data_IF_269417020639
#
_entry.id   IF_269417020639
#
_cell.length_a   1.000
_cell.length_b   1.000
_cell.length_c   1.000
_cell.angle_alpha   90.00
_cell.angle_beta   90.00
_cell.angle_gamma   90.00
#
_symmetry.space_group_name_H-M   'P 1'
#
loop_
_entity.id
_entity.type
_entity.pdbx_description
1 polymer ?
#
# COMPACT_ATOMS: atom_id res chain seq x y z
N UNK A 1 7.91 -2.60 23.69
CA UNK A 1 8.64 -3.69 23.99
C UNK A 1 8.20 -5.07 24.47
N UNK A 2 8.37 -6.30 24.32
CA UNK A 2 8.09 -7.10 24.32
C UNK A 2 8.85 -8.08 24.97
N UNK A 3 7.84 -8.81 26.12
CA UNK A 3 8.39 -9.75 26.86
C UNK A 3 7.82 -10.99 27.33
N UNK A 4 7.76 -11.70 27.78
CA UNK A 4 7.49 -13.16 28.45
C UNK A 4 8.03 -13.39 29.50
N UNK A 5 6.92 -13.59 30.60
CA UNK A 5 6.95 -14.05 31.62
C UNK A 5 5.63 -14.81 32.23
N UNK A 6 5.87 -16.17 32.76
CA UNK A 6 5.32 -17.50 33.19
C UNK A 6 3.90 -17.54 32.46
N UNK A 7 4.45 -18.00 30.82
CA UNK A 7 3.71 -18.33 30.02
C UNK A 7 2.27 -17.28 29.23
N UNK A 8 3.06 -15.86 29.75
CA UNK A 8 2.32 -14.99 28.93
C UNK A 8 2.94 -13.78 28.63
N UNK A 9 2.36 -14.01 26.97
CA UNK A 9 2.99 -12.38 26.38
C UNK A 9 2.52 -10.93 26.52
N UNK A 10 3.53 -9.81 27.04
CA UNK A 10 3.25 -8.76 27.31
C UNK A 10 3.56 -8.06 25.85
N UNK A 11 3.12 -6.92 25.85
CA UNK A 11 3.53 -5.78 24.62
C UNK A 11 3.10 -4.72 25.34
N UNK A 12 4.06 -3.50 25.13
CA UNK A 12 4.10 -2.15 25.59
C UNK A 12 4.51 -1.00 24.56
N UNK A 13 3.05 -0.63 24.09
CA UNK A 13 3.61 0.25 22.80
C UNK A 13 3.37 1.95 23.62
N UNK A 14 4.02 2.79 22.91
CA UNK A 14 4.22 4.68 23.45
C UNK A 14 3.01 4.71 22.21
N UNK A 15 2.81 6.20 22.85
CA UNK A 15 2.02 7.11 21.67
C UNK A 15 2.42 7.97 22.12
N UNK A 16 2.56 8.68 21.07
CA UNK A 16 2.37 10.56 20.58
C UNK A 16 1.35 10.87 20.30
N UNK A 17 0.29 12.02 20.89
CA UNK A 17 -0.54 12.93 20.59
C UNK A 17 -0.05 13.41 19.29
N UNK A 18 -0.63 13.13 17.86
CA UNK A 18 -0.79 13.75 16.58
C UNK A 18 -1.96 14.77 16.48
N UNK A 19 -1.68 15.32 15.25
CA UNK A 19 -3.22 16.25 14.27
C UNK A 19 -3.77 14.61 13.83
N UNK A 20 -4.62 15.21 13.65
CA UNK A 20 -5.71 14.10 12.50
C UNK A 20 -5.18 14.14 11.54
N UNK A 21 -5.54 12.71 10.96
CA UNK A 21 -5.32 11.44 9.73
C UNK A 21 -5.61 12.54 8.78
N UNK A 22 -5.45 12.52 7.23
CA UNK A 22 -5.59 13.47 6.26
C UNK A 22 -6.98 12.84 5.60
N UNK A 23 -7.35 11.48 5.98
CA UNK A 23 -8.68 10.44 5.47
C UNK A 23 -9.01 10.13 6.68
N UNK A 24 -10.06 9.55 7.55
CA UNK A 24 -10.74 8.72 8.27
C UNK A 24 -10.62 7.74 7.18
N UNK A 25 -10.45 7.24 5.98
CA UNK A 25 -11.11 5.80 5.90
C UNK A 25 -9.56 5.51 4.83
N UNK A 26 -9.11 4.82 4.73
CA UNK A 26 -7.31 4.18 4.00
C UNK A 26 -7.29 4.95 2.18
N UNK A 27 -8.68 4.50 1.78
CA UNK A 27 -8.75 5.45 0.32
C UNK A 27 -9.74 7.07 0.64
N UNK A 28 -8.58 7.68 -0.45
CA UNK A 28 -9.28 9.35 -0.65
C UNK A 28 -10.43 9.29 -1.28
N UNK A 29 -10.96 10.59 -0.71
CA UNK A 29 -12.24 10.81 -1.09
C UNK A 29 -12.56 12.08 -1.99
N UNK A 30 -11.63 13.16 -1.63
CA UNK A 30 -11.41 14.66 -2.27
C UNK A 30 -10.21 15.08 -2.18
N UNK A 31 -9.33 15.70 -3.10
CA UNK A 31 -8.52 16.36 -2.86
C UNK A 31 -7.73 17.10 -1.94
N UNK A 32 -6.64 16.87 -0.91
CA UNK A 32 -6.56 17.32 0.64
C UNK A 32 -6.07 18.21 0.45
N UNK A 33 -5.55 18.94 -0.71
CA UNK A 33 -4.71 20.48 -1.07
C UNK A 33 -3.41 20.47 -0.85
N UNK A 34 -2.85 19.24 -0.15
CA UNK A 34 -1.59 19.50 -0.18
C UNK A 34 -0.19 20.20 -0.84
N UNK A 35 0.82 21.02 -0.46
CA UNK A 35 1.82 21.41 -1.40
C UNK A 35 2.78 20.88 -1.30
N UNK A 36 3.40 21.13 -2.35
CA UNK A 36 5.29 20.55 -2.36
C UNK A 36 5.87 20.19 -1.72
N UNK A 37 6.09 21.04 -0.59
CA UNK A 37 6.70 21.03 0.77
C UNK A 37 6.20 19.68 1.36
N UNK A 38 5.26 19.49 1.47
CA UNK A 38 4.57 18.50 1.97
C UNK A 38 5.08 16.91 1.15
N UNK A 39 4.60 16.93 0.12
CA UNK A 39 5.25 16.06 -0.82
C UNK A 39 6.64 15.66 -1.21
N UNK A 40 7.49 16.23 -0.52
CA UNK A 40 8.94 16.49 -0.35
C UNK A 40 9.29 15.65 0.92
N UNK A 41 8.52 16.70 1.62
CA UNK A 41 8.86 15.68 3.07
C UNK A 41 8.79 14.44 3.19
N UNK A 42 7.24 13.72 2.01
CA UNK A 42 7.19 11.78 2.70
C UNK A 42 7.77 11.64 1.10
N UNK A 43 8.86 12.07 0.38
CA UNK A 43 9.64 11.48 -0.17
C UNK A 43 11.12 11.31 0.32
N UNK A 44 11.13 12.26 1.26
CA UNK A 44 12.23 12.37 1.98
C UNK A 44 12.05 11.12 3.07
N UNK A 45 11.01 11.19 3.93
CA UNK A 45 11.09 10.21 4.68
C UNK A 45 10.91 9.03 4.23
N UNK A 46 10.45 8.42 2.93
CA UNK A 46 10.71 7.31 2.43
C UNK A 46 11.79 6.54 2.24
N UNK A 47 12.82 7.44 1.78
CA UNK A 47 14.07 7.98 1.62
C UNK A 47 15.08 7.29 2.66
N UNK A 48 14.73 8.03 3.58
CA UNK A 48 15.75 7.89 5.06
C UNK A 48 15.20 6.57 5.58
N UNK A 49 13.62 6.35 5.46
CA UNK A 49 12.78 4.58 6.18
C UNK A 49 13.67 3.81 5.27
N UNK A 50 13.80 3.59 4.07
CA UNK A 50 14.07 2.62 3.26
C UNK A 50 15.94 2.12 3.23
N UNK A 51 16.41 3.31 4.16
CA UNK A 51 17.69 3.04 4.92
C UNK A 51 17.71 2.77 5.80
N UNK A 52 16.88 2.53 6.65
CA UNK A 52 16.67 2.29 8.55
C UNK A 52 16.92 0.49 7.97
N UNK A 53 17.51 -0.50 9.40
CA UNK A 53 17.55 -1.60 9.54
C UNK A 53 15.73 -2.30 9.42
N UNK A 54 15.76 -3.27 8.35
CA UNK A 54 14.70 -3.88 8.37
C UNK A 54 14.46 -5.21 8.77
N UNK A 55 14.08 -5.81 10.23
CA UNK A 55 14.28 -7.15 10.82
C UNK A 55 13.13 -8.49 9.88
N UNK A 56 12.00 -7.55 10.25
CA UNK A 56 10.76 -8.50 9.65
C UNK A 56 10.46 -8.50 8.42
N UNK A 57 10.26 -9.57 8.02
CA UNK A 57 9.35 -9.94 6.57
C UNK A 57 7.97 -9.71 6.43
N UNK A 58 7.31 -8.32 5.92
CA UNK A 58 6.59 -7.65 5.88
C UNK A 58 4.95 -8.70 5.26
N UNK A 59 5.81 -8.25 3.79
CA UNK A 59 4.93 -9.50 2.67
C UNK A 59 5.44 -10.55 2.00
N UNK A 60 4.96 -11.70 2.49
CA UNK A 60 5.31 -12.93 2.36
C UNK A 60 5.20 -13.45 0.75
N UNK A 61 5.94 -14.24 0.57
CA UNK A 61 6.51 -14.71 -0.92
C UNK A 61 5.47 -15.85 -1.42
N UNK A 62 4.74 -16.50 -0.29
CA UNK A 62 3.75 -17.45 -0.46
C UNK A 62 2.39 -16.39 -0.58
N UNK A 63 2.20 -15.82 0.07
CA UNK A 63 1.18 -14.93 -0.22
C UNK A 63 0.70 -13.91 -1.86
N UNK A 64 1.57 -13.99 -2.09
CA UNK A 64 2.17 -13.08 -3.62
C UNK A 64 2.03 -14.02 -4.33
N UNK A 65 2.38 -15.25 -4.17
CA UNK A 65 2.41 -16.43 -5.15
C UNK A 65 0.78 -17.00 -5.12
N UNK A 66 0.00 -16.44 -3.99
CA UNK A 66 -1.61 -16.82 -4.29
C UNK A 66 -2.59 -15.92 -4.98
N UNK A 67 -1.88 -14.54 -4.58
CA UNK A 67 -2.90 -13.30 -4.84
C UNK A 67 -2.11 -13.07 -6.46
N UNK A 68 -1.33 -13.43 -6.65
CA UNK A 68 -1.31 -12.80 -8.38
C UNK A 68 -1.63 -13.41 -9.65
N UNK A 69 -2.26 -14.76 -9.25
CA UNK A 69 -2.62 -15.38 -10.49
C UNK A 69 -4.27 -15.37 -10.13
N UNK A 70 -4.85 -15.00 -8.62
CA UNK A 70 -6.45 -14.80 -8.48
C UNK A 70 -6.96 -13.77 -8.49
N UNK A 71 -5.90 -12.35 -8.37
CA UNK A 71 -6.56 -11.04 -8.70
C UNK A 71 -5.45 -10.52 -9.99
N UNK A 72 -4.69 -10.99 -10.59
CA UNK A 72 -4.11 -10.15 -11.88
C UNK A 72 -4.40 -11.37 -12.75
N UNK A 73 -4.10 -12.31 -12.41
CA UNK A 73 -4.50 -13.56 -13.89
C UNK A 73 -3.15 -13.78 -14.70
N UNK A 74 -2.03 -13.59 -13.69
CA UNK A 74 -0.67 -13.36 -14.41
C UNK A 74 0.08 -14.26 -13.26
N UNK A 75 1.18 -15.54 -13.38
CA UNK A 75 2.11 -15.66 -12.48
C UNK A 75 2.82 -14.79 -11.86
N UNK A 76 2.97 -15.12 -9.73
CA UNK A 76 3.64 -14.71 -8.95
C UNK A 76 5.28 -14.15 -9.80
N UNK A 77 6.13 -13.26 -9.85
CA UNK A 77 7.49 -12.98 -9.91
C UNK A 77 8.18 -14.22 -9.02
N UNK A 78 9.08 -14.80 -9.59
CA UNK A 78 9.80 -16.03 -8.36
C UNK A 78 10.66 -14.96 -7.44
N UNK A 79 11.12 -13.99 -7.69
CA UNK A 79 11.80 -13.43 -7.08
C UNK A 79 10.99 -11.56 -6.59
N UNK A 80 11.36 -11.33 -5.56
CA UNK A 80 10.68 -9.99 -4.99
C UNK A 80 11.99 -8.98 -4.11
N UNK A 81 12.49 -8.12 -4.75
CA UNK A 81 13.44 -7.20 -4.44
C UNK A 81 12.64 -6.24 -3.38
N UNK A 82 13.56 -6.04 -2.14
CA UNK A 82 12.98 -5.90 -1.35
C UNK A 82 13.56 -4.30 -0.44
N UNK A 83 13.09 -3.63 0.39
CA UNK A 83 13.33 -2.62 0.84
C UNK A 83 12.74 -2.56 2.24
N UNK A 84 13.16 -1.31 3.18
CA UNK A 84 12.37 -1.05 4.62
C UNK A 84 11.25 -0.18 4.05
N UNK A 85 10.11 -0.41 4.81
CA UNK A 85 8.84 0.35 4.29
C UNK A 85 7.93 0.47 5.74
N UNK A 86 6.76 1.18 5.58
CA UNK A 86 6.18 1.25 6.37
C UNK A 86 5.20 0.01 6.07
N UNK A 87 4.85 -0.78 4.79
CA UNK A 87 3.95 -1.46 4.87
C UNK A 87 2.61 -1.40 5.09
N UNK A 88 1.96 -0.15 5.22
CA UNK A 88 0.07 0.19 5.29
C UNK A 88 0.75 1.27 5.02
N UNK A 89 1.19 2.22 4.02
CA UNK A 89 1.37 3.58 3.91
C UNK A 89 -0.02 4.37 2.82
N UNK A 90 -1.19 4.22 3.61
CA UNK A 90 -2.20 5.17 3.12
C UNK A 90 -2.80 5.96 3.83
N UNK A 91 -3.61 7.05 3.32
CA UNK A 91 -4.11 8.19 3.91
C UNK A 91 -4.42 8.17 4.93
N UNK A 92 -5.00 6.81 5.92
CA UNK A 92 -5.44 7.69 7.34
C UNK A 92 -4.30 7.41 7.86
N UNK A 93 -2.85 6.93 7.53
CA UNK A 93 -2.00 6.86 8.00
C UNK A 93 -1.07 8.11 8.33
N UNK A 94 -1.53 9.20 7.58
CA UNK A 94 -0.28 10.66 7.20
C UNK A 94 -1.07 11.32 7.60
N UNK A 95 -0.65 12.60 8.31
CA UNK A 95 -1.33 13.69 8.70
C UNK A 95 -0.99 14.88 7.20
N UNK A 96 -1.47 15.75 7.85
CA UNK A 96 -1.44 17.33 6.79
C UNK A 96 -0.36 18.24 7.48
N UNK A 97 -0.29 18.58 8.38
CA UNK A 97 0.33 19.71 9.16
C UNK A 97 1.11 19.26 10.32
N UNK A 98 1.94 18.89 10.98
CA UNK A 98 3.05 18.83 10.05
C UNK A 98 2.69 17.32 9.33
N UNK A 99 3.77 16.57 8.26
CA UNK A 99 3.57 15.49 7.74
C UNK A 99 3.97 14.19 9.35
N UNK A 100 3.32 13.67 9.09
CA UNK A 100 3.61 11.93 9.92
C UNK A 100 3.00 11.21 9.26
N UNK A 101 3.91 9.73 10.30
CA UNK A 101 3.74 8.38 9.09
C UNK A 101 2.96 7.60 10.68
N UNK A 102 1.82 7.56 10.74
CA UNK A 102 1.17 6.87 11.71
C UNK A 102 1.30 5.06 11.43
N UNK A 103 1.08 4.27 12.55
CA UNK A 103 0.29 3.10 12.48
C UNK A 103 1.63 2.11 12.02
N UNK A 104 2.74 2.60 12.77
CA UNK A 104 4.13 1.43 12.16
C UNK A 104 3.65 0.18 12.38
N UNK A 105 2.60 -0.68 12.71
CA UNK A 105 2.96 -2.38 13.24
C UNK A 105 3.39 -3.01 12.05
N UNK A 106 2.96 -2.66 10.87
CA UNK A 106 3.28 -3.30 9.55
C UNK A 106 4.51 -3.10 9.14
N UNK A 107 5.52 -2.30 9.74
CA UNK A 107 6.79 -1.85 9.33
C UNK A 107 7.77 -2.95 9.14
N UNK A 108 8.56 -2.89 8.23
CA UNK A 108 9.81 -4.17 7.80
C UNK A 108 10.08 -4.00 6.09
N UNK A 109 10.55 -4.85 5.96
CA UNK A 109 10.74 -5.30 4.39
C UNK A 109 9.78 -5.91 3.53
N UNK A 110 9.44 -4.85 2.88
CA UNK A 110 8.40 -4.78 1.65
C UNK A 110 9.18 -4.94 0.72
N UNK A 111 8.29 -5.25 -0.64
CA UNK A 111 8.37 -5.07 -2.32
C UNK A 111 9.07 -3.84 -2.21
N UNK A 112 10.46 -3.57 -3.15
CA UNK A 112 10.70 -1.91 -3.71
C UNK A 112 9.52 -1.44 -4.19
N UNK A 113 9.06 0.07 -4.11
CA UNK A 113 7.76 0.74 -4.59
C UNK A 113 6.29 0.46 -3.84
N UNK A 114 6.03 -0.38 -2.87
CA UNK A 114 5.11 -1.14 -2.25
C UNK A 114 4.51 -0.12 -1.52
N UNK A 115 5.28 0.87 -0.87
CA UNK A 115 4.58 1.70 -0.10
C UNK A 115 3.62 3.21 -0.86
N UNK A 116 4.50 3.67 -1.81
CA UNK A 116 4.37 4.63 -2.79
C UNK A 116 3.06 4.41 -3.86
N UNK A 117 3.34 2.64 -3.99
CA UNK A 117 1.58 1.89 -4.81
C UNK A 117 0.84 1.66 -3.66
N UNK A 118 0.79 1.51 -2.46
CA UNK A 118 -0.68 1.94 -1.75
C UNK A 118 -1.23 3.03 -1.68
N UNK A 119 -0.02 3.86 -1.39
CA UNK A 119 -0.65 5.83 -1.64
C UNK A 119 -1.08 5.91 -2.59
N UNK A 120 -0.65 5.25 -3.92
CA UNK A 120 -1.34 5.33 -5.74
C UNK A 120 -2.73 4.49 -5.63
N UNK A 121 -2.97 3.41 -5.42
CA UNK A 121 -4.19 2.95 -5.42
C UNK A 121 -5.07 3.35 -4.63
N UNK A 122 -4.84 3.68 -3.04
CA UNK A 122 -6.07 4.12 -2.27
C UNK A 122 -6.10 6.19 -2.47
N UNK A 123 -5.66 5.99 -3.96
CA UNK A 123 -5.54 7.71 -4.53
C UNK A 123 -7.17 8.11 -5.76
N UNK A 124 -7.31 6.69 -5.92
CA UNK A 124 -7.32 6.24 -7.53
C UNK A 124 -9.28 7.14 -7.63
N UNK A 125 -9.81 6.55 -6.85
CA UNK A 125 -11.17 7.75 -6.73
C UNK A 125 -10.67 9.22 -6.88
N UNK A 126 -9.20 10.13 -6.63
CA UNK A 126 -9.37 11.59 -6.94
C UNK A 126 -7.94 11.48 -7.65
N UNK A 127 -8.28 11.18 -9.31
CA UNK A 127 -7.33 10.91 -10.43
C UNK A 127 -5.93 11.99 -10.34
N UNK A 128 -6.54 13.65 -10.36
CA UNK A 128 -5.12 14.20 -9.81
C UNK A 128 -4.12 13.89 -8.99
N UNK A 129 -4.73 13.21 -7.90
CA UNK A 129 -4.04 12.80 -6.76
C UNK A 129 -2.93 11.77 -6.55
N UNK A 130 -4.18 10.90 -7.67
CA UNK A 130 -2.96 9.54 -7.97
C UNK A 130 -2.05 9.92 -9.16
N UNK A 131 -2.42 10.80 -9.82
CA UNK A 131 -1.51 10.81 -10.99
C UNK A 131 -0.15 11.82 -9.99
N UNK A 132 -0.45 12.49 -9.50
CA UNK A 132 0.29 13.25 -8.68
C UNK A 132 1.30 12.11 -7.69
N UNK A 133 1.23 11.17 -7.50
CA UNK A 133 1.99 9.68 -6.89
C UNK A 133 2.79 9.00 -7.69
N UNK A 134 1.94 8.96 -9.10
CA UNK A 134 2.99 8.15 -9.62
C UNK A 134 3.92 9.59 -10.26
N UNK A 135 3.89 10.78 -10.40
CA UNK A 135 4.89 11.52 -10.69
C UNK A 135 5.81 11.83 -9.57
N UNK A 136 5.68 12.44 -8.66
CA UNK A 136 6.27 12.03 -7.45
C UNK A 136 7.33 10.91 -6.69
N UNK A 137 6.52 9.60 -7.49
CA UNK A 137 7.24 8.63 -6.91
C UNK A 137 8.03 7.92 -8.39
N UNK A 138 7.96 8.50 -9.50
CA UNK A 138 8.46 8.07 -10.72
C UNK A 138 9.94 7.14 -10.73
N UNK A 139 11.10 7.62 -9.92
CA UNK A 139 12.11 7.18 -9.80
C UNK A 139 12.20 6.16 -9.22
N UNK A 140 11.01 5.45 -8.47
CA UNK A 140 10.85 4.16 -7.98
C UNK A 140 10.33 3.06 -8.68
N UNK A 141 8.56 3.95 -8.93
CA UNK A 141 7.97 2.94 -9.76
C UNK A 141 7.28 2.90 -10.71
N UNK A 142 8.50 3.65 -11.60
CA UNK A 142 8.91 3.39 -13.33
C UNK A 142 9.65 2.27 -13.29
N UNK A 143 10.76 1.91 -12.32
CA UNK A 143 11.82 0.56 -12.35
C UNK A 143 11.46 -0.48 -12.18
N UNK A 144 11.58 -1.75 -12.55
CA UNK A 144 11.22 -2.83 -12.57
C UNK A 144 11.43 -3.40 -11.46
N UNK A 145 11.47 -3.43 -10.60
CA UNK A 145 11.36 -3.81 -9.47
C UNK A 145 10.09 -2.43 -8.67
N UNK A 146 9.58 -1.57 -8.70
CA UNK A 146 8.78 -0.63 -8.08
C UNK A 146 7.45 -1.29 -9.20
N UNK A 147 7.30 -1.35 -10.22
CA UNK A 147 6.63 -2.26 -11.17
C UNK A 147 5.54 -3.62 -10.42
N UNK A 148 6.90 -4.24 -9.89
CA UNK A 148 6.20 -5.64 -8.98
C UNK A 148 5.42 -4.53 -7.76
N UNK A 149 5.67 -3.94 -7.18
CA UNK A 149 5.32 -3.40 -5.75
C UNK A 149 4.18 -2.75 -6.82
N UNK A 150 4.56 -2.01 -7.60
CA UNK A 150 2.48 -1.84 -7.91
C UNK A 150 1.39 -2.68 -8.13
N UNK A 151 2.35 -3.75 -8.92
CA UNK A 151 0.97 -5.16 -9.00
C UNK A 151 0.92 -5.42 -7.44
N UNK A 152 1.74 -5.82 -6.78
CA UNK A 152 1.37 -6.21 -5.52
C UNK A 152 -0.09 -5.29 -4.43
N UNK A 153 0.67 -3.86 -4.56
CA UNK A 153 -0.59 -3.38 -4.12
C UNK A 153 -2.09 -3.18 -4.95
N UNK A 154 -1.69 -3.29 -5.80
CA UNK A 154 -3.05 -4.10 -6.80
C UNK A 154 -4.09 -4.79 -6.46
N UNK A 155 -2.96 -6.33 -6.27
CA UNK A 155 -3.75 -7.39 -5.65
C UNK A 155 -4.62 -7.23 -4.47
N UNK A 156 -3.56 -6.77 -3.54
CA UNK A 156 -4.13 -6.41 -2.07
C UNK A 156 -5.09 -5.84 -2.41
N UNK A 157 -5.30 -4.38 -2.77
CA UNK A 157 -6.96 -3.78 -2.89
C UNK A 157 -7.68 -4.80 -3.33
N UNK A 158 -6.91 -5.27 -4.31
CA UNK A 158 -8.32 -6.17 -5.00
C UNK A 158 -8.64 -7.53 -4.26
N UNK A 159 -7.60 -7.74 -3.65
CA UNK A 159 -8.33 -8.92 -2.73
C UNK A 159 -9.38 -8.04 -1.04
N UNK A 160 -9.26 -6.51 -1.05
CA UNK A 160 -9.84 -6.18 -0.20
C UNK A 160 -11.14 -5.76 -0.39
N UNK A 161 -11.09 -5.78 -1.92
CA UNK A 161 -12.52 -5.77 -2.79
C UNK A 161 -13.35 -6.93 -2.64
N UNK A 162 -12.83 -7.91 -2.51
CA UNK A 162 -13.29 -9.47 -2.80
C UNK A 162 -13.82 -9.78 -1.41
N UNK A 163 -13.35 -9.32 -0.35
CA UNK A 163 -13.82 -8.85 1.06
C UNK A 163 -14.39 -8.15 1.48
N UNK A 164 -14.95 -7.29 0.49
CA UNK A 164 -15.87 -6.23 0.86
C UNK A 164 -15.62 -4.81 1.07
N UNK A 165 -14.65 -4.40 1.06
CA UNK A 165 -14.27 -3.39 1.24
C UNK A 165 -13.80 -2.51 -0.02
N UNK A 166 -13.72 -1.32 0.15
CA UNK A 166 -13.65 -0.05 -0.97
C UNK A 166 -14.42 -0.37 -2.57
N UNK A 167 -15.47 -1.37 -2.64
CA UNK A 167 -16.12 -1.86 -3.42
C UNK A 167 -16.36 -0.65 -4.96
N UNK A 168 -16.15 1.03 -4.83
CA UNK A 168 -15.96 1.61 -5.35
C UNK A 168 -14.74 2.04 -6.29
N UNK A 169 -13.57 1.56 -6.03
CA UNK A 169 -12.35 1.08 -6.25
C UNK A 169 -12.39 0.18 -7.02
N UNK A 170 -13.12 -1.17 -7.18
CA UNK A 170 -12.94 -2.10 -8.24
C UNK A 170 -13.35 -1.99 -9.54
N UNK A 171 -13.96 -1.22 -10.39
CA UNK A 171 -13.90 -0.63 -11.72
C UNK A 171 -12.44 -0.23 -11.94
N UNK A 172 -11.75 0.58 -11.36
CA UNK A 172 -10.76 1.46 -11.62
C UNK A 172 -9.20 0.94 -11.25
N UNK A 173 -9.39 -0.34 -10.21
CA UNK A 173 -8.56 -1.03 -9.44
C UNK A 173 -8.17 -2.35 -11.00
N UNK A 174 -9.13 -2.83 -11.33
CA UNK A 174 -9.23 -4.02 -12.59
C UNK A 174 -8.47 -3.11 -13.84
N UNK A 175 -8.95 -2.11 -14.03
CA UNK A 175 -8.67 -1.50 -15.16
C UNK A 175 -6.77 -1.14 -14.98
N UNK A 176 -6.68 -0.51 -14.23
CA UNK A 176 -4.71 -0.34 -13.82
C UNK A 176 -4.13 -1.61 -13.67
N UNK A 177 -4.46 -2.43 -13.14
CA UNK A 177 -4.41 -3.65 -13.12
C UNK A 177 -3.64 -4.32 -14.96
N UNK A 178 -5.03 -4.13 -15.62
CA UNK A 178 -5.18 -4.63 -17.09
C UNK A 178 -4.24 -3.30 -17.67
N UNK A 179 -3.66 -2.09 -17.60
CA UNK A 179 -2.93 -1.40 -18.22
C UNK A 179 -1.53 -1.93 -17.68
N UNK A 180 -1.05 -2.67 -17.05
CA UNK A 180 0.44 -3.10 -16.18
C UNK A 180 0.74 -3.97 -16.89
N UNK A 181 -0.47 -5.32 -16.77
CA UNK A 181 -0.12 -6.26 -17.12
C UNK A 181 -0.59 -6.93 -18.81
N UNK A 182 -1.53 -6.47 -18.84
CA UNK A 182 -1.91 -6.03 -20.67
C UNK A 182 -2.94 -7.53 -20.41
N UNK A 183 -3.58 -8.53 -19.34
CA UNK A 183 -4.50 -9.42 -18.95
C UNK A 183 -5.61 -8.82 -18.67
N UNK A 184 -6.58 -8.83 -18.52
CA UNK A 184 -7.75 -8.59 -17.88
C UNK A 184 -7.76 -9.30 -16.67
N UNK A 185 -7.54 -8.78 -15.15
CA UNK A 185 -7.96 -9.34 -14.14
C UNK A 185 -8.99 -10.69 -14.20
N UNK A 186 -9.16 -11.59 -13.96
CA UNK A 186 -10.44 -13.04 -13.34
C UNK A 186 -11.47 -11.58 -12.80
N UNK A 187 -12.45 -11.59 -13.29
CA UNK A 187 -13.49 -11.32 -13.01
C UNK A 187 -14.12 -12.43 -11.52
N UNK A 188 -14.32 -11.78 -10.89
CA UNK A 188 -15.12 -12.73 -10.03
C UNK A 188 -16.65 -13.04 -10.93
N UNK A 189 -16.90 -14.24 -11.18
CA UNK A 189 -18.49 -14.42 -11.82
C UNK A 189 -19.13 -14.44 -10.71
N UNK A 190 -19.81 -12.88 -10.62
CA UNK A 190 -20.49 -12.22 -10.26
C UNK A 190 -21.83 -12.88 -9.24
N UNK A 191 -21.76 -13.19 -7.65
CA UNK A 191 -23.62 -13.54 -7.15
C UNK A 191 -23.75 -14.36 -7.60
N UNK A 192 -23.17 -15.12 -6.77
CA UNK A 192 -24.01 -16.95 -6.63
C UNK A 192 -23.39 -17.17 -5.13
N UNK A 193 -24.13 -16.00 -4.59
CA UNK A 193 -24.77 -15.95 -2.67
C UNK A 193 -25.93 -15.32 -2.55
N UNK A 194 -26.54 -15.61 -3.06
CA UNK A 194 -28.14 -15.14 -2.94
C UNK A 194 -28.92 -16.83 -2.22
N UNK A 195 -29.01 -16.98 -1.04
CA UNK A 195 -30.25 -17.54 -0.67
C UNK A 195 -30.15 -17.49 0.75
#
# INVERSE_FOLDING_TARGET
MDWTEDGWFYQADVFDLVGPAISSTPDLRGDPGLDDDWWTALRGALADLAEAPGTKLTLRQGWIEEVFPKYLGIPAPAEVERTTGHGDLQWANLTAAPLKILDWERWGLVPVGYDPAVLWVSSLLVPAVADRVLEEFSGVLDSSAGRVGRLIALAEMLQAVDRGYYRELAPVLAERARELTGVRPPQEAGSEHRR
#
